data_IF_107408288627
#
_entry.id   IF_107408288627
#
_cell.length_a   1.000
_cell.length_b   1.000
_cell.length_c   1.000
_cell.angle_alpha   90.00
_cell.angle_beta   90.00
_cell.angle_gamma   90.00
#
_symmetry.space_group_name_H-M   'P 1'
#
loop_
_entity.id
_entity.type
_entity.pdbx_description
1 polymer ?
#
# COMPACT_ATOMS: atom_id res chain seq x y z
N UNK A 1 23.13 -18.56 21.92
CA UNK A 1 23.54 -19.41 19.90
C UNK A 1 23.87 -18.05 19.31
N UNK A 2 25.03 -18.28 18.86
CA UNK A 2 25.63 -17.71 17.48
C UNK A 2 24.58 -17.16 15.90
N UNK A 3 24.62 -16.06 15.89
CA UNK A 3 23.82 -15.42 15.16
C UNK A 3 24.21 -14.77 14.01
N UNK A 4 23.84 -15.13 12.73
CA UNK A 4 24.47 -14.60 11.64
C UNK A 4 23.50 -13.98 11.08
N UNK A 5 23.46 -12.55 10.53
CA UNK A 5 22.51 -11.86 9.99
C UNK A 5 21.86 -11.95 8.73
N UNK A 6 20.74 -12.06 8.00
CA UNK A 6 19.98 -12.49 7.02
C UNK A 6 19.55 -11.29 6.42
N UNK A 7 19.14 -11.00 5.02
CA UNK A 7 18.77 -10.24 4.38
C UNK A 7 17.68 -10.55 3.56
N UNK A 8 16.73 -10.34 3.78
CA UNK A 8 15.26 -11.12 2.98
C UNK A 8 15.66 -9.71 1.62
N UNK A 9 14.92 -10.47 0.07
CA UNK A 9 14.37 -9.85 -0.96
C UNK A 9 13.32 -10.46 -1.43
N UNK A 10 12.41 -9.64 -1.79
CA UNK A 10 11.30 -10.17 -2.49
C UNK A 10 10.30 -9.03 -3.21
N UNK A 11 9.25 -9.59 -3.45
CA UNK A 11 8.47 -9.09 -4.07
C UNK A 11 6.90 -8.82 -3.81
N UNK A 12 6.10 -7.83 -3.48
CA UNK A 12 4.51 -8.03 -3.42
C UNK A 12 3.45 -8.43 -4.87
N UNK A 13 3.62 -9.93 -5.35
CA UNK A 13 2.99 -10.82 -5.70
C UNK A 13 1.45 -10.31 -5.80
N UNK A 14 1.05 -11.01 -7.26
CA UNK A 14 -0.10 -10.76 -7.56
C UNK A 14 -1.46 -10.93 -6.23
N UNK A 15 -0.56 -12.18 -5.32
CA UNK A 15 -1.79 -12.43 -4.26
C UNK A 15 -1.74 -11.26 -3.50
N UNK A 16 -0.71 -10.36 -3.10
CA UNK A 16 -0.26 -8.81 -2.28
C UNK A 16 0.16 -9.34 -1.29
N UNK A 17 0.69 -10.58 -1.21
CA UNK A 17 1.90 -10.95 -0.31
C UNK A 17 3.71 -10.69 -1.00
N UNK A 18 3.98 -10.56 0.36
CA UNK A 18 5.25 -10.30 -0.05
C UNK A 18 6.38 -11.54 0.55
N UNK A 19 6.71 -11.81 -0.82
CA UNK A 19 7.59 -12.66 -1.11
C UNK A 19 8.88 -12.88 -1.50
N UNK A 20 9.61 -13.59 -1.54
CA UNK A 20 10.95 -13.99 -1.96
C UNK A 20 11.91 -15.00 -1.07
N UNK A 21 13.28 -14.61 -1.01
CA UNK A 21 14.63 -15.70 -0.54
C UNK A 21 15.34 -14.86 0.03
N UNK A 22 15.63 -15.56 1.51
CA UNK A 22 16.62 -14.51 2.29
C UNK A 22 18.14 -15.21 2.00
N UNK A 23 19.22 -14.58 2.16
CA UNK A 23 20.58 -14.80 2.11
C UNK A 23 21.15 -13.90 3.55
N UNK A 24 22.68 -14.85 3.71
CA UNK A 24 23.47 -14.27 4.28
C UNK A 24 23.81 -12.56 3.81
N UNK A 25 23.81 -11.69 5.11
CA UNK A 25 24.07 -10.45 4.98
C UNK A 25 25.42 -9.69 4.32
N UNK A 26 26.23 -10.79 4.55
CA UNK A 26 27.56 -11.25 4.00
C UNK A 26 27.84 -10.88 2.67
N UNK A 27 26.80 -11.56 1.87
CA UNK A 27 26.52 -11.29 0.38
C UNK A 27 26.06 -10.41 -0.24
N UNK A 28 25.65 -9.31 0.16
CA UNK A 28 24.63 -8.29 0.12
C UNK A 28 25.12 -7.21 -1.22
N UNK A 29 26.38 -6.87 -1.13
CA UNK A 29 26.96 -6.58 -2.30
C UNK A 29 26.84 -7.43 -3.77
N UNK A 30 27.50 -8.79 -3.34
CA UNK A 30 27.06 -9.59 -4.93
C UNK A 30 25.68 -9.72 -4.97
N UNK A 31 24.42 -9.73 -4.19
CA UNK A 31 23.47 -9.82 -4.28
C UNK A 31 22.46 -8.43 -4.65
N UNK A 32 22.87 -7.42 -4.72
CA UNK A 32 22.51 -6.29 -5.41
C UNK A 32 23.01 -5.94 -6.81
N UNK A 33 23.93 -6.69 -6.75
CA UNK A 33 24.58 -6.60 -8.54
C UNK A 33 23.73 -8.09 -9.33
N UNK A 34 23.79 -9.26 -8.32
CA UNK A 34 23.56 -10.66 -9.15
C UNK A 34 21.89 -10.70 -9.21
N UNK A 35 21.83 -10.45 -7.61
CA UNK A 35 20.27 -10.79 -7.34
C UNK A 35 19.99 -12.09 -7.02
N UNK A 36 18.83 -13.13 -6.89
CA UNK A 36 18.44 -13.97 -6.39
C UNK A 36 17.24 -14.64 -7.61
N UNK A 37 17.81 -16.17 -7.61
CA UNK A 37 16.78 -16.87 -8.53
C UNK A 37 15.42 -16.75 -8.07
N UNK A 38 14.69 -17.08 -8.74
CA UNK A 38 13.25 -17.10 -8.96
C UNK A 38 12.59 -17.89 -9.81
N UNK A 39 11.63 -18.76 -9.72
CA UNK A 39 11.10 -19.47 -10.32
C UNK A 39 9.42 -18.61 -11.31
N UNK A 40 8.99 -19.10 -12.36
CA UNK A 40 8.08 -18.27 -12.85
C UNK A 40 6.91 -18.76 -11.98
N UNK A 41 6.69 -20.07 -11.70
CA UNK A 41 5.50 -20.40 -11.07
C UNK A 41 5.35 -19.64 -9.67
N UNK A 42 6.26 -18.31 -8.65
CA UNK A 42 6.01 -18.32 -7.52
C UNK A 42 5.23 -17.23 -7.73
N UNK A 43 5.16 -16.61 -8.69
CA UNK A 43 4.11 -15.49 -9.11
C UNK A 43 2.89 -15.74 -9.04
N UNK A 44 2.73 -16.91 -9.42
CA UNK A 44 1.04 -17.72 -8.85
C UNK A 44 0.15 -18.02 -7.72
N UNK A 45 1.32 -18.38 -7.23
CA UNK A 45 0.95 -18.92 -5.77
C UNK A 45 -0.62 -18.27 -4.76
N UNK A 46 -1.53 -18.53 -4.75
CA UNK A 46 -2.28 -18.05 -3.79
C UNK A 46 -2.29 -17.13 -2.91
N UNK A 47 -3.48 -16.67 -2.31
CA UNK A 47 -2.94 -15.91 -1.01
C UNK A 47 -3.50 -17.17 -0.36
N UNK A 48 -3.69 -18.38 -0.29
CA UNK A 48 -3.71 -19.64 0.46
C UNK A 48 -2.73 -20.41 0.19
N UNK A 49 -1.72 -20.75 -0.04
CA UNK A 49 -0.53 -21.35 -0.08
C UNK A 49 0.02 -22.06 -1.83
N UNK A 50 -1.39 -22.75 -2.28
CA UNK A 50 -0.93 -23.29 -3.06
C UNK A 50 -0.93 -22.69 -4.64
N UNK A 51 -0.44 -23.18 -6.06
CA UNK A 51 0.41 -23.00 -7.00
C UNK A 51 -0.74 -23.34 -7.77
N UNK A 52 -1.45 -23.17 -8.48
CA UNK A 52 -2.43 -24.04 -9.32
C UNK A 52 -2.09 -23.95 -10.70
N UNK A 53 -3.01 -24.69 -11.81
CA UNK A 53 -2.45 -24.95 -13.25
C UNK A 53 -2.57 -23.30 -13.51
N UNK A 54 -0.60 -23.51 -13.85
CA UNK A 54 -0.30 -22.27 -14.90
C UNK A 54 0.83 -22.28 -15.99
N UNK A 55 0.21 -21.02 -16.87
CA UNK A 55 1.10 -21.39 -18.47
C UNK A 55 2.61 -21.56 -18.21
N UNK A 56 3.19 -21.77 -17.13
CA UNK A 56 4.85 -21.58 -16.83
C UNK A 56 5.89 -22.77 -16.67
N UNK A 57 4.33 -23.70 -16.18
CA UNK A 57 4.96 -24.80 -15.76
C UNK A 57 5.52 -24.91 -14.61
N UNK A 58 7.00 -25.65 -14.85
CA UNK A 58 8.31 -25.98 -13.88
C UNK A 58 9.55 -25.70 -14.41
N UNK A 59 9.76 -25.36 -16.02
CA UNK A 59 10.56 -24.50 -16.26
C UNK A 59 11.17 -23.03 -16.49
N UNK A 60 12.33 -22.60 -16.57
CA UNK A 60 12.68 -21.21 -16.63
C UNK A 60 13.17 -21.03 -15.39
N UNK A 61 14.07 -19.81 -15.31
CA UNK A 61 14.73 -19.40 -13.98
C UNK A 61 14.22 -17.91 -14.42
N UNK A 62 13.89 -16.98 -13.48
CA UNK A 62 13.86 -15.69 -13.03
C UNK A 62 14.89 -15.27 -11.97
N UNK A 63 15.33 -13.62 -12.05
CA UNK A 63 16.05 -13.37 -10.93
C UNK A 63 15.27 -11.89 -10.81
N UNK A 64 15.36 -12.19 -9.25
CA UNK A 64 14.53 -10.89 -8.30
C UNK A 64 16.24 -10.02 -7.90
N UNK A 65 15.77 -8.80 -8.81
CA UNK A 65 16.80 -7.52 -8.28
C UNK A 65 16.36 -6.56 -7.33
N UNK A 66 17.14 -6.50 -6.17
CA UNK A 66 16.92 -5.63 -5.26
C UNK A 66 16.94 -4.53 -5.65
N UNK A 67 16.14 -3.78 -5.36
CA UNK A 67 16.00 -2.31 -5.73
C UNK A 67 16.75 -1.29 -4.64
N UNK A 68 17.74 -0.95 -4.59
CA UNK A 68 18.91 -0.29 -3.38
C UNK A 68 17.40 0.62 -2.99
N UNK A 69 16.76 1.55 -3.45
CA UNK A 69 16.73 2.63 -3.24
C UNK A 69 14.82 2.06 -1.88
N UNK A 70 14.67 0.94 -1.92
CA UNK A 70 13.71 0.44 -1.15
C UNK A 70 14.15 -0.04 -0.30
N UNK A 71 15.11 -0.26 0.52
CA UNK A 71 16.12 -0.82 2.24
C UNK A 71 15.39 -0.67 3.04
N UNK A 72 15.00 -1.59 3.58
CA UNK A 72 14.50 -1.65 5.29
C UNK A 72 15.26 -2.31 5.97
N UNK A 73 16.22 -1.25 6.88
CA UNK A 73 16.50 -1.72 7.93
C UNK A 73 16.11 -1.30 9.14
N UNK A 74 15.55 -1.87 9.83
CA UNK A 74 15.04 -1.89 11.53
C UNK A 74 15.10 -2.66 12.74
N UNK A 75 16.20 -1.56 13.78
CA UNK A 75 16.55 -2.51 14.94
C UNK A 75 15.69 -2.84 16.35
N UNK A 76 15.43 -3.43 16.35
CA UNK A 76 14.39 -4.25 17.50
C UNK A 76 14.84 -4.80 19.14
N UNK A 77 16.10 -4.08 18.94
CA UNK A 77 16.53 -4.09 20.61
C UNK A 77 17.73 -5.54 20.75
N UNK A 78 17.24 -6.20 21.26
CA UNK A 78 17.78 -7.88 21.18
C UNK A 78 16.92 -8.76 20.39
N UNK A 79 15.72 -8.16 19.71
CA UNK A 79 15.22 -9.17 18.68
C UNK A 79 15.97 -9.40 17.22
N UNK A 80 16.04 -10.23 16.61
CA UNK A 80 16.62 -9.99 14.99
C UNK A 80 15.90 -8.64 14.36
N UNK A 81 17.25 -7.65 13.66
CA UNK A 81 16.29 -6.70 12.83
C UNK A 81 15.66 -7.29 11.55
N UNK A 82 14.74 -6.32 11.09
CA UNK A 82 14.44 -6.33 9.91
C UNK A 82 14.68 -6.03 8.86
N UNK A 83 15.29 -6.75 8.23
CA UNK A 83 16.11 -5.90 7.03
C UNK A 83 15.60 -7.03 5.74
N UNK A 84 15.22 -6.05 4.83
CA UNK A 84 14.88 -6.41 3.71
C UNK A 84 14.58 -5.25 2.71
N UNK A 85 14.84 -5.93 1.31
CA UNK A 85 14.75 -4.99 -0.07
C UNK A 85 13.25 -5.60 -1.14
N UNK A 86 12.48 -5.07 -1.28
CA UNK A 86 11.63 -4.83 -2.52
C UNK A 86 12.42 -4.94 -3.87
N UNK A 87 12.63 -6.00 -5.02
CA UNK A 87 12.66 -5.79 -5.89
C UNK A 87 11.68 -5.75 -7.46
N UNK A 88 12.46 -6.10 -8.62
CA UNK A 88 12.15 -6.18 -9.79
C UNK A 88 12.23 -7.38 -10.19
N UNK A 89 11.14 -8.26 -10.73
CA UNK A 89 11.32 -9.38 -11.44
C UNK A 89 11.86 -9.10 -12.51
N UNK A 90 13.04 -9.95 -13.04
CA UNK A 90 13.78 -10.12 -14.19
C UNK A 90 14.33 -11.47 -15.00
N UNK A 91 14.19 -11.19 -16.24
CA UNK A 91 14.59 -12.47 -17.37
C UNK A 91 16.40 -12.76 -16.58
N UNK A 92 16.70 -13.65 -17.06
CA UNK A 92 17.75 -14.10 -17.24
C UNK A 92 18.81 -13.22 -18.41
N UNK A 93 18.45 -13.03 -18.93
CA UNK A 93 18.87 -11.89 -20.47
C UNK A 93 19.81 -10.03 -19.13
N UNK A 94 18.70 -10.09 -17.96
CA UNK A 94 18.56 -9.06 -17.44
C UNK A 94 17.42 -7.82 -17.74
N UNK A 95 16.09 -8.25 -18.74
CA UNK A 95 15.20 -7.03 -18.73
C UNK A 95 14.45 -7.58 -17.87
N UNK A 96 13.19 -6.73 -17.77
CA UNK A 96 12.44 -6.55 -16.97
C UNK A 96 11.41 -7.84 -17.23
N UNK A 97 10.74 -8.62 -16.54
CA UNK A 97 9.85 -9.79 -16.91
C UNK A 97 8.79 -9.19 -17.04
N UNK A 98 7.97 -9.25 -18.05
CA UNK A 98 6.65 -9.01 -18.44
C UNK A 98 4.93 -8.92 -17.12
N UNK A 99 5.66 -9.72 -16.27
CA UNK A 99 4.74 -10.51 -15.35
C UNK A 99 4.91 -9.35 -14.27
N UNK A 100 6.09 -8.39 -14.06
CA UNK A 100 6.81 -7.78 -12.77
C UNK A 100 5.65 -6.95 -12.05
N UNK A 101 4.85 -7.28 -11.15
CA UNK A 101 3.76 -5.88 -10.90
C UNK A 101 4.66 -4.43 -10.66
N UNK A 102 6.03 -4.55 -10.39
CA UNK A 102 6.71 -3.41 -10.39
C UNK A 102 6.56 -2.66 -11.32
N UNK A 103 7.28 -3.17 -12.27
CA UNK A 103 7.80 -3.09 -13.90
C UNK A 103 6.16 -2.25 -14.57
N UNK A 104 4.78 -2.68 -14.36
CA UNK A 104 3.86 -2.52 -14.51
C UNK A 104 3.33 -1.07 -14.54
N UNK A 105 3.44 -1.02 -13.11
CA UNK A 105 3.42 0.18 -12.19
C UNK A 105 4.48 1.20 -13.29
N UNK A 106 5.65 1.02 -13.02
CA UNK A 106 6.91 2.27 -13.44
C UNK A 106 6.19 2.48 -14.76
N UNK A 107 6.09 1.55 -15.77
CA UNK A 107 5.44 1.75 -17.18
C UNK A 107 4.39 2.77 -17.39
N UNK A 108 3.32 2.60 -16.30
CA UNK A 108 2.13 3.07 -16.21
C UNK A 108 1.95 4.79 -15.49
N UNK A 109 3.22 5.04 -15.05
CA UNK A 109 3.63 6.10 -14.70
C UNK A 109 4.82 6.62 -15.58
N UNK A 110 5.48 5.98 -16.26
CA UNK A 110 6.19 6.56 -17.56
C UNK A 110 5.52 7.24 -18.93
N UNK A 111 3.92 6.42 -18.85
CA UNK A 111 2.74 6.36 -19.75
C UNK A 111 2.23 8.26 -19.84
N UNK A 112 1.76 7.74 -18.32
CA UNK A 112 1.22 8.95 -17.71
C UNK A 112 2.17 10.59 -18.08
N UNK A 113 3.29 10.75 -17.67
CA UNK A 113 4.58 11.52 -18.33
C UNK A 113 4.92 11.52 -19.36
N UNK A 114 4.58 10.49 -20.14
CA UNK A 114 4.92 10.90 -21.53
C UNK A 114 4.13 11.45 -22.44
N UNK A 115 2.85 11.13 -22.11
CA UNK A 115 1.75 11.25 -23.05
C UNK A 115 0.63 12.88 -22.43
N UNK A 116 0.96 12.94 -20.86
CA UNK A 116 -0.29 13.73 -20.51
C UNK A 116 1.28 14.97 -19.88
N UNK A 117 2.24 14.45 -20.12
CA UNK A 117 3.08 15.72 -19.18
C UNK A 117 2.70 15.88 -17.71
N UNK A 118 2.09 14.65 -17.11
CA UNK A 118 1.79 15.08 -15.31
C UNK A 118 2.85 13.99 -14.89
N UNK A 119 2.67 14.17 -13.67
CA UNK A 119 3.40 13.41 -12.49
C UNK A 119 2.50 13.07 -10.77
N UNK A 120 2.48 11.57 -10.96
CA UNK A 120 1.48 11.13 -9.61
C UNK A 120 2.14 11.43 -8.36
N UNK A 121 1.83 12.34 -7.57
CA UNK A 121 1.56 12.20 -5.99
C UNK A 121 0.63 11.60 -5.22
N UNK A 122 1.11 10.43 -4.83
CA UNK A 122 0.08 10.00 -3.61
C UNK A 122 0.46 9.39 -2.79
N UNK A 123 -0.56 8.64 -2.10
CA UNK A 123 -0.50 8.13 -0.63
C UNK A 123 -1.49 7.17 -0.33
N UNK A 124 -1.45 5.86 0.48
CA UNK A 124 -1.95 5.07 1.01
C UNK A 124 -2.38 5.09 1.87
N UNK A 125 -4.01 5.19 2.67
CA UNK A 125 -4.39 5.41 4.22
C UNK A 125 -4.83 3.29 3.83
N UNK A 126 -3.88 2.90 5.53
CA UNK A 126 -4.54 1.57 5.09
C UNK A 126 -4.82 1.03 6.37
N UNK A 127 -5.86 0.69 7.16
CA UNK A 127 -6.34 0.07 8.25
C UNK A 127 -6.39 -1.19 8.20
N UNK A 128 -6.54 -2.06 9.36
CA UNK A 128 -5.71 -2.68 10.29
C UNK A 128 -6.52 -3.14 11.33
N UNK A 129 -6.81 -4.14 11.70
CA UNK A 129 -7.27 -5.16 13.06
C UNK A 129 -5.95 -5.41 13.52
N UNK A 130 -5.54 -5.03 14.97
CA UNK A 130 -5.02 -5.41 16.02
C UNK A 130 -5.08 -6.43 16.51
N UNK A 131 -4.59 -7.32 16.94
CA UNK A 131 -4.71 -8.70 17.95
C UNK A 131 -4.38 -8.31 19.13
N UNK A 132 -3.84 -7.13 19.31
CA UNK A 132 -3.17 -7.15 21.03
C UNK A 132 -4.00 -6.23 21.71
N UNK A 133 -5.48 -6.30 21.64
CA UNK A 133 -5.99 -5.44 22.09
C UNK A 133 -7.33 -5.99 22.60
N UNK A 134 -8.07 -5.91 23.55
CA UNK A 134 -9.58 -6.50 23.76
C UNK A 134 -10.36 -5.57 22.92
N UNK A 135 -11.46 -6.07 22.22
CA UNK A 135 -12.47 -5.66 22.35
C UNK A 135 -13.84 -4.54 22.80
N UNK A 136 -13.77 -3.59 23.10
CA UNK A 136 -14.39 -2.47 23.78
C UNK A 136 -15.65 -2.06 23.05
N UNK A 137 -16.85 -2.51 23.31
CA UNK A 137 -18.04 -1.90 22.84
C UNK A 137 -18.00 -0.44 23.12
N UNK A 138 -18.14 0.66 22.02
CA UNK A 138 -18.29 2.13 21.96
C UNK A 138 -17.10 2.89 22.18
N UNK A 139 -15.95 2.03 22.01
CA UNK A 139 -14.95 2.43 22.05
C UNK A 139 -14.52 3.20 21.04
N UNK A 140 -15.06 3.16 19.83
CA UNK A 140 -14.89 3.59 18.45
C UNK A 140 -14.65 5.29 18.66
N UNK A 141 -13.08 5.64 17.88
CA UNK A 141 -12.46 7.09 18.21
C UNK A 141 -11.74 7.14 19.14
N UNK A 142 -12.23 6.36 20.80
CA UNK A 142 -11.97 6.58 21.76
C UNK A 142 -10.36 7.06 22.39
N UNK A 143 -10.31 7.82 22.92
CA UNK A 143 -9.15 7.38 23.70
C UNK A 143 -8.75 6.75 24.24
N UNK A 144 -9.80 5.89 24.98
CA UNK A 144 -9.55 4.26 25.66
C UNK A 144 -9.43 3.46 24.68
N UNK A 145 -9.50 3.27 23.23
CA UNK A 145 -9.08 2.72 22.34
C UNK A 145 -7.68 2.78 22.15
N UNK A 146 -7.35 4.21 22.12
CA UNK A 146 -5.91 4.65 22.21
C UNK A 146 -4.88 4.29 23.29
N UNK A 147 -5.45 4.21 24.13
CA UNK A 147 -5.07 3.59 25.21
C UNK A 147 -4.50 2.51 25.57
N UNK A 148 -5.33 1.54 24.78
CA UNK A 148 -5.17 -0.11 24.95
C UNK A 148 -4.37 -0.57 24.36
N UNK A 149 -4.52 -0.01 22.68
CA UNK A 149 -3.06 -0.77 22.55
C UNK A 149 -1.76 -0.50 23.07
N UNK A 150 -1.45 -0.42 24.07
CA UNK A 150 -0.20 -0.20 25.01
C UNK A 150 0.81 0.55 24.25
N UNK A 151 2.00 -0.21 23.96
CA UNK A 151 3.17 0.49 23.13
C UNK A 151 3.35 0.38 21.38
N UNK A 152 2.05 -0.28 21.17
CA UNK A 152 2.21 -0.95 19.69
C UNK A 152 2.07 0.56 18.49
N UNK A 153 1.87 1.30 18.76
CA UNK A 153 1.37 2.81 17.92
C UNK A 153 2.58 3.12 17.87
N UNK A 154 3.15 3.45 19.29
CA UNK A 154 5.39 4.44 19.77
C UNK A 154 5.93 3.45 18.72
N UNK A 155 5.89 1.80 18.90
CA UNK A 155 6.48 1.06 17.89
C UNK A 155 6.87 1.53 17.25
N UNK A 156 5.78 1.39 16.12
CA UNK A 156 4.52 1.21 14.67
C UNK A 156 5.43 2.59 14.11
N UNK A 157 5.06 3.76 14.92
CA UNK A 157 5.61 5.23 14.18
C UNK A 157 7.12 5.35 14.07
N UNK A 158 7.76 4.63 15.07
CA UNK A 158 9.02 4.81 15.05
C UNK A 158 9.57 3.53 14.04
N UNK A 159 9.06 2.84 14.05
CA UNK A 159 9.50 1.89 13.15
C UNK A 159 9.37 1.90 11.32
N UNK A 160 8.32 2.57 11.27
CA UNK A 160 8.21 3.23 10.12
C UNK A 160 9.07 4.40 9.65
N UNK A 161 9.54 5.52 10.50
CA UNK A 161 10.69 6.08 10.58
C UNK A 161 11.78 5.65 10.61
N UNK A 162 12.31 4.64 10.88
CA UNK A 162 13.42 3.76 10.77
C UNK A 162 13.74 2.87 9.19
N UNK A 163 12.46 2.68 8.84
CA UNK A 163 11.94 2.33 7.58
C UNK A 163 12.31 3.64 6.40
N UNK A 164 12.64 4.33 6.73
CA UNK A 164 12.69 5.51 5.97
C UNK A 164 11.28 6.34 5.12
N UNK A 165 9.81 5.50 5.66
CA UNK A 165 9.13 6.62 5.77
C UNK A 165 8.32 7.28 6.81
N UNK A 166 7.11 8.38 6.22
CA UNK A 166 6.96 9.55 6.84
C UNK A 166 5.34 9.79 7.47
N UNK A 167 5.78 8.66 8.79
CA UNK A 167 4.48 8.70 8.67
C UNK A 167 3.74 10.28 9.78
N UNK A 168 2.23 10.01 9.41
CA UNK A 168 1.47 11.67 10.14
C UNK A 168 0.90 11.15 11.56
N UNK A 169 0.23 10.24 11.33
CA UNK A 169 -0.97 9.86 12.22
C UNK A 169 -1.48 8.74 12.45
N UNK A 170 -1.69 8.17 13.64
CA UNK A 170 -2.02 6.76 14.63
C UNK A 170 -3.42 6.87 14.87
N UNK A 171 -4.49 6.32 14.75
CA UNK A 171 -5.55 6.70 15.11
C UNK A 171 -6.61 5.42 15.30
N UNK A 172 -7.21 4.88 16.59
CA UNK A 172 -8.51 3.83 16.50
C UNK A 172 -9.48 4.52 15.33
N UNK A 173 -9.85 3.24 14.70
CA UNK A 173 -10.82 3.10 13.50
C UNK A 173 -12.44 3.18 13.85
N UNK A 174 -13.03 2.98 13.27
CA UNK A 174 -14.80 2.86 13.25
C UNK A 174 -14.80 1.20 14.12
N UNK A 175 -14.32 0.36 13.82
CA UNK A 175 -14.17 -1.22 13.91
C UNK A 175 -13.93 -1.41 15.40
N UNK A 176 -13.89 -2.60 15.75
CA UNK A 176 -13.47 -3.01 16.91
C UNK A 176 -12.17 -3.68 16.98
N UNK A 177 -11.31 -3.14 17.53
CA UNK A 177 -9.43 -3.47 17.75
C UNK A 177 -8.66 -2.73 16.03
N UNK A 178 -9.67 -1.65 15.17
CA UNK A 178 -9.15 -1.55 14.32
C UNK A 178 -8.39 -0.30 14.47
N UNK A 179 -7.58 -0.39 13.34
CA UNK A 179 -6.40 0.88 13.73
C UNK A 179 -6.05 1.71 12.40
N UNK A 180 -5.98 2.47 12.36
CA UNK A 180 -4.88 3.09 10.90
C UNK A 180 -3.91 4.17 11.23
N UNK A 181 -2.73 3.94 10.59
CA UNK A 181 -1.88 4.82 9.82
C UNK A 181 -1.91 5.60 8.78
N UNK A 182 -1.98 7.12 8.50
CA UNK A 182 -1.63 7.87 7.39
C UNK A 182 0.20 8.35 7.24
N UNK A 183 0.31 8.46 6.43
CA UNK A 183 1.99 8.46 5.61
C UNK A 183 1.48 9.40 4.53
N UNK A 184 2.62 10.85 4.75
CA UNK A 184 2.45 11.63 3.73
C UNK A 184 3.17 11.09 2.44
N UNK A 185 1.94 12.20 1.26
CA UNK A 185 2.28 11.44 -0.19
C UNK A 185 3.89 11.32 -0.99
N UNK A 186 3.91 10.68 -1.50
CA UNK A 186 5.22 10.43 -2.33
C UNK A 186 4.89 10.45 -3.81
N UNK A 187 5.81 9.93 -4.63
CA UNK A 187 6.17 10.04 -5.95
C UNK A 187 6.44 9.10 -6.82
N UNK A 188 5.75 8.68 -7.61
CA UNK A 188 6.24 7.80 -8.34
C UNK A 188 5.94 5.97 -7.66
N UNK A 189 7.08 5.19 -8.18
CA UNK A 189 6.94 3.78 -7.74
C UNK A 189 7.07 3.84 -6.24
N UNK A 190 7.89 5.01 -5.71
CA UNK A 190 8.07 4.78 -3.74
C UNK A 190 6.77 5.09 -3.65
N UNK A 191 5.91 5.39 -3.92
CA UNK A 191 3.89 5.59 -3.82
C UNK A 191 3.50 3.78 -2.64
N UNK A 192 4.00 2.86 -4.26
CA UNK A 192 3.72 1.72 -4.12
C UNK A 192 4.20 0.79 -2.78
N UNK A 193 5.89 1.38 -3.15
CA UNK A 193 6.58 0.63 -2.04
C UNK A 193 6.62 1.00 -1.05
N UNK A 194 6.38 2.47 -0.64
CA UNK A 194 5.69 2.16 0.95
C UNK A 194 4.13 2.04 1.55
N UNK A 195 3.37 1.44 0.79
CA UNK A 195 2.63 1.16 0.93
C UNK A 195 2.44 -0.70 1.79
N UNK A 196 3.38 -1.40 0.81
CA UNK A 196 3.86 -2.58 1.23
C UNK A 196 4.66 -2.78 2.42
N UNK A 197 6.00 -1.18 2.45
CA UNK A 197 6.79 -1.56 3.60
C UNK A 197 6.03 -1.13 4.89
N UNK A 198 4.81 -0.70 4.82
CA UNK A 198 3.72 -0.02 5.86
C UNK A 198 3.34 -1.09 6.88
N UNK A 199 2.34 -1.92 5.47
CA UNK A 199 1.84 -3.43 6.03
C UNK A 199 2.94 -4.15 6.74
N UNK A 200 4.09 -4.35 6.37
CA UNK A 200 5.17 -5.14 6.80
C UNK A 200 5.82 -4.70 8.19
N UNK A 201 5.65 -3.62 8.23
CA UNK A 201 5.97 -2.72 9.37
C UNK A 201 4.98 -3.32 10.55
N UNK A 202 4.01 -2.98 10.05
CA UNK A 202 2.83 -3.26 10.72
C UNK A 202 3.09 -4.87 11.37
N UNK A 203 3.15 -5.85 10.51
CA UNK A 203 3.23 -7.22 11.12
C UNK A 203 4.74 -7.28 11.91
N UNK A 204 5.71 -6.71 11.49
CA UNK A 204 6.75 -6.70 12.16
C UNK A 204 6.69 -6.28 13.72
N UNK A 205 6.50 -5.46 13.98
CA UNK A 205 6.05 -4.73 15.26
C UNK A 205 4.92 -5.31 16.11
N UNK A 206 3.66 -5.86 15.62
CA UNK A 206 2.90 -6.80 16.33
C UNK A 206 3.24 -7.91 16.47
N UNK A 207 4.35 -8.80 15.64
CA UNK A 207 4.61 -10.44 15.92
C UNK A 207 5.49 -10.04 16.98
N UNK A 208 6.89 -8.72 17.33
CA UNK A 208 7.47 -8.87 18.39
C UNK A 208 6.72 -8.67 19.71
N UNK A 209 5.61 -7.99 19.54
CA UNK A 209 4.49 -7.78 20.92
C UNK A 209 3.99 -9.06 20.76
N UNK A 210 3.93 -10.57 19.98
CA UNK A 210 3.25 -11.05 20.63
C UNK A 210 1.73 -11.24 19.77
N UNK A 211 1.66 -10.60 18.64
CA UNK A 211 0.23 -9.96 18.53
C UNK A 211 0.27 -10.27 16.86
N UNK A 212 -0.64 -9.87 16.30
CA UNK A 212 -0.99 -9.81 14.99
C UNK A 212 -1.87 -8.66 14.43
N UNK A 213 -1.35 -7.82 13.16
CA UNK A 213 -1.83 -7.05 12.04
C UNK A 213 -2.46 -7.65 11.19
N UNK A 214 -3.40 -7.74 11.17
CA UNK A 214 -4.74 -7.97 9.74
C UNK A 214 -5.24 -7.15 8.99
N UNK A 215 -5.14 -7.35 7.51
CA UNK A 215 -5.29 -6.47 6.14
C UNK A 215 -6.08 -7.03 5.70
N UNK A 216 -6.73 -7.82 6.29
CA UNK A 216 -8.21 -8.92 5.34
C UNK A 216 -8.89 -7.74 5.60
N UNK A 217 -9.86 -7.76 3.87
CA UNK A 217 -10.87 -6.87 3.53
C UNK A 217 -11.59 -6.38 4.83
N UNK A 218 -12.21 -7.91 5.09
CA UNK A 218 -13.08 -8.00 6.19
C UNK A 218 -12.51 -9.45 6.96
N UNK A 219 -13.11 -9.62 8.51
CA UNK A 219 -12.58 -10.90 8.89
C UNK A 219 -14.13 -11.68 9.44
N UNK A 220 -14.69 -10.77 10.13
CA UNK A 220 -16.05 -11.55 10.16
C UNK A 220 -17.20 -11.01 8.98
N UNK A 221 -17.95 -11.44 8.55
CA UNK A 221 -18.98 -11.28 7.41
C UNK A 221 -20.00 -10.14 7.88
N UNK A 222 -20.13 -10.43 8.99
CA UNK A 222 -20.98 -9.61 9.75
C UNK A 222 -20.57 -8.16 10.78
N UNK A 223 -18.90 -8.41 10.71
CA UNK A 223 -18.32 -7.24 11.25
C UNK A 223 -17.65 -5.42 10.34
N UNK A 224 -17.20 -4.91 10.69
CA UNK A 224 -16.21 -4.16 10.32
C UNK A 224 -15.38 -4.16 9.07
N UNK A 225 -14.94 -3.81 8.57
CA UNK A 225 -13.61 -4.26 6.92
C UNK A 225 -12.82 -3.04 7.20
N UNK A 226 -11.86 -3.62 6.82
CA UNK A 226 -11.06 -2.43 6.60
C UNK A 226 -10.45 -2.16 5.54
N UNK A 227 -10.52 -1.02 5.01
CA UNK A 227 -10.31 -0.42 3.72
C UNK A 227 -8.78 -0.05 3.52
N UNK A 228 -8.85 0.46 1.91
CA UNK A 228 -6.89 0.86 1.70
C UNK A 228 -7.51 1.64 0.77
N UNK A 229 -7.60 3.39 1.38
CA UNK A 229 -7.63 4.27 0.02
C UNK A 229 -6.76 4.96 -0.15
N UNK A 230 -6.52 5.57 -1.37
CA UNK A 230 -5.58 5.70 -2.29
C UNK A 230 -6.30 7.40 -2.68
N UNK A 231 -5.33 8.34 -2.50
CA UNK A 231 -5.53 9.62 -2.45
C UNK A 231 -4.52 9.87 -3.75
N UNK A 232 -4.67 10.52 -4.57
CA UNK A 232 -3.97 11.05 -6.06
C UNK A 232 -4.07 11.83 -5.93
N UNK A 233 -3.06 13.17 -6.40
CA UNK A 233 -2.43 14.45 -6.80
C UNK A 233 -1.96 14.28 -8.06
N UNK A 234 -2.15 14.89 -8.80
CA UNK A 234 -1.21 15.23 -10.34
C UNK A 234 -0.52 16.48 -10.25
N UNK A 235 1.13 16.74 -10.67
CA UNK A 235 1.78 17.67 -10.67
C UNK A 235 1.80 17.82 -12.70
N UNK A 236 1.95 19.05 -12.98
CA UNK A 236 2.65 18.93 -14.04
C UNK A 236 4.24 19.35 -14.13
N UNK A 237 4.89 19.28 -15.62
CA UNK A 237 6.51 19.39 -15.42
C UNK A 237 7.23 20.51 -14.65
N UNK A 238 5.75 21.76 -14.37
CA UNK A 238 6.71 22.90 -13.01
C UNK A 238 6.29 22.41 -11.73
N UNK A 239 5.79 20.96 -11.57
CA UNK A 239 5.65 21.02 -10.40
C UNK A 239 4.42 21.48 -9.54
N UNK A 240 3.68 21.94 -10.46
CA UNK A 240 2.25 22.52 -10.00
C UNK A 240 1.46 21.80 -9.70
N UNK A 241 0.20 22.03 -8.63
CA UNK A 241 -1.02 20.76 -8.60
C UNK A 241 -2.30 21.00 -9.87
N UNK A 242 -2.66 20.28 -10.71
CA UNK A 242 -2.90 20.45 -11.68
C UNK A 242 -4.46 20.26 -11.33
N UNK A 243 -4.78 19.16 -10.76
CA UNK A 243 -6.59 18.85 -10.35
C UNK A 243 -7.27 20.02 -9.25
N UNK A 244 -6.80 21.19 -8.56
CA UNK A 244 -7.64 22.06 -8.73
C UNK A 244 -8.25 23.63 -9.98
N UNK A 245 -9.05 23.81 -9.55
CA UNK A 245 -9.92 24.78 -10.26
C UNK A 245 -10.83 25.43 -8.88
N UNK A 246 -10.64 26.38 -8.25
CA UNK A 246 -11.45 27.44 -7.79
C UNK A 246 -12.96 27.30 -8.33
N UNK A 247 -13.08 27.97 -9.84
CA UNK A 247 -14.66 28.97 -10.41
C UNK A 247 -15.29 27.76 -11.00
N UNK A 248 -14.75 26.06 -10.73
CA UNK A 248 -15.42 24.79 -11.65
C UNK A 248 -16.24 24.01 -10.49
N UNK A 249 -17.21 23.44 -11.03
CA UNK A 249 -17.66 22.75 -10.06
C UNK A 249 -16.93 21.35 -9.43
N UNK A 250 -17.38 21.22 -8.43
CA UNK A 250 -16.29 20.15 -7.14
C UNK A 250 -15.44 20.85 -7.21
N UNK A 251 -14.82 22.10 -7.96
CA UNK A 251 -13.62 22.43 -7.75
C UNK A 251 -12.54 21.57 -8.25
N UNK A 252 -13.21 21.01 -9.00
CA UNK A 252 -12.02 20.38 -9.95
C UNK A 252 -11.94 20.95 -11.63
N UNK A 253 -10.39 21.11 -11.66
CA UNK A 253 -10.15 21.88 -13.53
C UNK A 253 -10.08 20.47 -14.08
N UNK A 254 -9.91 21.33 -15.07
CA UNK A 254 -10.47 20.18 -17.01
C UNK A 254 -10.14 18.97 -16.84
N UNK A 255 -8.25 18.99 -16.43
CA UNK A 255 -7.99 17.90 -16.27
C UNK A 255 -8.09 16.77 -15.32
N UNK A 256 -8.39 17.20 -14.19
CA UNK A 256 -9.23 16.63 -13.13
C UNK A 256 -10.54 16.12 -13.19
N UNK A 257 -11.41 16.65 -13.99
CA UNK A 257 -12.78 16.25 -14.52
C UNK A 257 -11.93 14.80 -15.25
N UNK A 258 -11.65 15.27 -16.29
CA UNK A 258 -11.08 13.76 -17.03
C UNK A 258 -10.20 12.77 -16.49
N UNK A 259 -9.60 12.73 -15.33
CA UNK A 259 -9.16 12.01 -14.53
C UNK A 259 -9.61 11.13 -13.87
N UNK A 260 -11.04 11.59 -13.55
CA UNK A 260 -11.77 11.27 -12.47
C UNK A 260 -12.95 10.50 -13.34
N UNK A 261 -13.06 11.11 -14.56
CA UNK A 261 -13.95 10.43 -15.61
C UNK A 261 -13.68 8.74 -15.76
N UNK A 262 -11.99 9.09 -16.06
CA UNK A 262 -11.19 7.76 -16.53
C UNK A 262 -11.42 6.67 -15.17
N UNK A 263 -11.19 7.09 -14.40
CA UNK A 263 -10.89 6.18 -13.24
C UNK A 263 -12.94 5.66 -12.81
N UNK A 264 -13.72 6.72 -12.77
CA UNK A 264 -15.09 6.10 -13.01
C UNK A 264 -15.71 4.93 -13.92
N UNK A 265 -15.52 5.86 -14.98
CA UNK A 265 -15.50 4.58 -16.47
C UNK A 265 -14.74 3.40 -16.14
N UNK A 266 -13.51 3.23 -15.70
CA UNK A 266 -12.46 1.85 -15.83
C UNK A 266 -13.49 0.97 -14.10
N UNK A 267 -13.77 1.78 -13.43
CA UNK A 267 -14.03 1.30 -11.81
C UNK A 267 -14.61 -0.23 -12.08
N UNK A 268 -15.85 -0.95 -12.41
CA UNK A 268 -15.76 -1.96 -12.75
C UNK A 268 -14.60 -3.06 -13.19
N UNK A 269 -13.59 -2.45 -13.77
CA UNK A 269 -12.65 -4.01 -14.31
C UNK A 269 -11.30 -3.71 -13.19
N UNK A 270 -11.44 -2.54 -12.79
CA UNK A 270 -9.79 -1.64 -11.73
C UNK A 270 -10.89 -2.42 -10.52
N UNK A 271 -12.03 -2.73 -10.09
CA UNK A 271 -12.22 -3.12 -8.93
C UNK A 271 -11.66 -4.95 -8.98
N UNK A 272 -11.49 -5.82 -10.05
CA UNK A 272 -10.21 -6.88 -10.03
C UNK A 272 -9.05 -6.96 -9.68
N UNK A 273 -8.70 -5.64 -9.63
CA UNK A 273 -7.59 -5.53 -9.29
C UNK A 273 -7.30 -4.96 -7.62
N UNK A 274 -7.69 -3.87 -7.49
CA UNK A 274 -8.15 -3.63 -5.91
C UNK A 274 -8.62 -3.60 -5.03
N UNK A 275 -9.94 -4.82 -5.10
CA UNK A 275 -10.67 -5.50 -4.73
C UNK A 275 -10.37 -7.13 -5.28
N UNK A 276 -9.14 -7.80 -5.08
CA UNK A 276 -8.65 -9.35 -5.92
C UNK A 276 -9.71 -9.83 -5.04
N UNK A 277 -10.51 -10.19 -3.83
CA UNK A 277 -10.42 -11.42 -2.95
C UNK A 277 -11.74 -11.44 -2.71
N UNK A 278 -12.19 -12.85 -2.54
CA UNK A 278 -13.45 -13.03 -2.03
C UNK A 278 -14.17 -12.17 -1.09
N UNK A 279 -13.26 -12.10 0.10
CA UNK A 279 -13.10 -11.11 1.22
C UNK A 279 -13.39 -10.09 0.81
N UNK A 280 -12.90 -9.39 -0.13
CA UNK A 280 -13.28 -8.16 -1.01
C UNK A 280 -14.72 -7.70 -0.74
N UNK A 281 -15.64 -8.89 -1.35
CA UNK A 281 -16.83 -8.30 -1.95
C UNK A 281 -17.42 -8.78 -0.55
N UNK A 282 -17.36 -9.41 0.47
CA UNK A 282 -18.11 -9.51 1.75
C UNK A 282 -18.11 -7.87 2.31
N UNK A 283 -16.76 -7.51 2.03
CA UNK A 283 -16.65 -5.67 2.17
C UNK A 283 -17.78 -4.50 0.83
N UNK A 284 -17.33 -4.66 0.25
CA UNK A 284 -18.22 -4.54 -0.66
C UNK A 284 -20.18 -4.47 -1.17
N UNK A 285 -20.24 -3.92 0.09
CA UNK A 285 -21.58 -4.11 0.38
C UNK A 285 -22.45 -2.61 0.74
N UNK A 286 -23.57 -2.47 0.89
CA UNK A 286 -24.54 -1.26 0.97
C UNK A 286 -23.89 -0.92 3.03
N UNK A 287 -23.90 0.32 3.26
CA UNK A 287 -23.67 0.21 4.94
C UNK A 287 -22.55 -0.48 5.81
N UNK A 288 -21.38 -0.36 4.59
CA UNK A 288 -20.12 -1.15 5.24
C UNK A 288 -18.85 -0.28 5.13
N UNK A 289 -19.64 1.35 5.34
CA UNK A 289 -18.33 2.21 4.48
C UNK A 289 -17.04 1.82 3.61
N UNK A 290 -18.17 1.58 2.84
CA UNK A 290 -17.23 0.54 1.00
C UNK A 290 -18.43 1.15 0.12
N UNK A 291 -17.65 1.32 -1.27
CA UNK A 291 -18.36 1.84 -2.13
C UNK A 291 -18.89 0.96 -2.91
N UNK A 292 -20.41 1.24 -3.40
CA UNK A 292 -20.99 0.02 -4.40
C UNK A 292 -21.54 0.57 -6.05
N UNK A 293 -21.63 1.93 -6.12
CA UNK A 293 -21.31 2.09 -7.15
C UNK A 293 -20.03 2.87 -8.06
N UNK A 294 -20.11 3.09 -9.19
CA UNK A 294 -18.66 3.78 -9.98
C UNK A 294 -19.58 5.14 -9.87
N UNK A 295 -19.15 5.56 -8.99
CA UNK A 295 -19.57 7.68 -8.74
C UNK A 295 -18.39 8.21 -8.00
N UNK A 296 -19.05 9.63 -8.59
CA UNK A 296 -17.50 11.38 -8.02
C UNK A 296 -18.71 11.43 -7.20
N UNK A 297 -18.00 11.86 -5.67
CA UNK A 297 -18.70 12.52 -4.99
C UNK A 297 -17.98 13.52 -4.15
N UNK A 298 -18.57 14.57 -3.71
CA UNK A 298 -18.45 15.60 -2.88
C UNK A 298 -18.11 15.38 -1.15
N UNK A 299 -17.39 14.96 -0.72
CA UNK A 299 -16.98 14.71 0.90
C UNK A 299 -18.24 13.22 1.26
N UNK A 300 -18.71 12.40 0.37
CA UNK A 300 -19.50 11.70 0.22
C UNK A 300 -17.99 10.65 0.67
N UNK A 301 -18.14 10.13 1.76
CA UNK A 301 -17.49 8.48 2.05
C UNK A 301 -17.98 7.48 1.44
N UNK A 302 -19.19 7.46 0.88
CA UNK A 302 -20.07 6.20 0.22
C UNK A 302 -19.49 5.97 -1.05
N UNK A 303 -19.15 7.35 -1.65
CA UNK A 303 -18.74 7.22 -2.94
C UNK A 303 -17.55 6.36 -3.77
N UNK A 304 -17.63 5.56 -4.67
CA UNK A 304 -16.09 5.07 -4.87
C UNK A 304 -15.14 6.59 -5.74
N UNK A 305 -15.38 7.31 -5.93
CA UNK A 305 -14.13 8.18 -6.14
C UNK A 305 -14.89 9.31 -5.18
N UNK A 306 -13.82 9.79 -4.48
CA UNK A 306 -14.13 11.56 -3.67
C UNK A 306 -13.46 12.30 -3.84
N UNK A 307 -13.80 13.76 -3.79
CA UNK A 307 -13.27 14.55 -3.98
C UNK A 307 -13.14 15.25 -2.66
N UNK A 308 -11.59 15.23 -1.90
CA UNK A 308 -10.95 15.46 -0.88
C UNK A 308 -10.94 17.10 -0.47
N UNK A 309 -12.04 17.70 0.40
CA UNK A 309 -12.09 19.41 0.90
C UNK A 309 -10.68 19.68 1.37
N UNK A 310 -10.06 21.16 0.60
CA UNK A 310 -9.08 21.59 1.21
C UNK A 310 -10.22 22.18 2.51
N UNK A 311 -8.96 21.98 3.63
CA UNK A 311 -9.32 22.82 4.64
C UNK A 311 -9.21 23.96 4.97
N UNK A 312 -10.40 24.80 5.49
CA UNK A 312 -10.49 26.32 5.03
C UNK A 312 -9.56 27.24 6.09
N UNK A 313 -8.44 26.62 7.01
CA UNK A 313 -8.04 27.33 7.54
C UNK A 313 -6.61 27.54 7.74
N UNK A 314 -6.21 27.39 6.03
CA UNK A 314 -4.56 27.14 5.61
C UNK A 314 -4.58 28.83 5.43
N UNK A 315 -3.58 29.51 6.14
CA UNK A 315 -3.21 31.19 5.64
C UNK A 315 -2.12 30.69 4.49
N UNK A 316 -2.19 29.84 3.72
CA UNK A 316 -1.08 29.66 2.46
C UNK A 316 -2.25 29.06 1.20
N UNK A 317 -1.33 29.48 0.23
CA UNK A 317 -2.09 29.10 -0.80
C UNK A 317 -2.84 27.41 -0.84
N UNK A 318 -3.84 27.10 -1.47
CA UNK A 318 -4.93 26.11 -1.33
C UNK A 318 -3.70 24.55 -1.73
N UNK A 319 -3.38 24.08 -0.84
CA UNK A 319 -2.94 22.64 -1.10
C UNK A 319 -3.18 22.07 -2.44
N UNK A 320 -2.40 21.04 -2.40
CA UNK A 320 -3.19 19.84 -3.64
C UNK A 320 -4.16 19.47 -3.24
N UNK A 321 -5.29 19.39 -4.34
CA UNK A 321 -6.79 18.85 -4.38
C UNK A 321 -6.38 17.37 -4.81
N UNK A 322 -6.83 16.77 -4.14
CA UNK A 322 -6.36 15.66 -3.33
C UNK A 322 -7.78 14.45 -3.97
N UNK A 323 -8.19 13.72 -4.63
CA UNK A 323 -9.02 12.81 -4.97
C UNK A 323 -8.87 11.58 -4.40
N UNK A 324 -9.34 11.39 -3.55
CA UNK A 324 -9.58 9.93 -2.50
C UNK A 324 -10.35 8.61 -3.28
N UNK A 325 -9.83 7.37 -3.45
CA UNK A 325 -10.64 6.24 -3.89
C UNK A 325 -10.99 5.22 -2.67
N UNK A 326 -11.64 4.69 -2.30
CA UNK A 326 -11.13 3.06 -1.31
C UNK A 326 -11.49 1.72 -1.78
#
# INVERSE_FOLDING_TARGET
>A
MQREPLVFVGICDLAGLVRGKGFPASDLVARLRDGVGLTHSNIMMSAFGPIYETPFGTEGDLVLRPDPSTKVEVEFGEDAAERFYLADIMTMDGEHWECCPRDFLRRALAALENEAGLSLLAAFEQEFVYTGVEDRPGATYALDAWRRQGNFGEAYMAALRAAGLNPDSFLPEYGARQYEVTIHPSRGLRVADEAVIQREMARAVAHRLGHRAIFAPIIDPDGVGNGTHIHFSLRDRDDKPVLYDALRPYRLSRIGEHFAAGIVHHLPFVAAITAPSAASYYRLRPNRWAPTWANLGLQDRGASLRVCPLGRARRHPPGPRVIGAP
#
